data_IF_959161649258
#
_entry.id   IF_959161649258
#
_cell.length_a   1.000
_cell.length_b   1.000
_cell.length_c   1.000
_cell.angle_alpha   90.00
_cell.angle_beta   90.00
_cell.angle_gamma   90.00
#
_symmetry.space_group_name_H-M   'P 1'
#
loop_
_entity.id
_entity.type
_entity.pdbx_description
1 polymer ?
#
# COMPACT_ATOMS: atom_id res chain seq x y z
N UNK A 1 -43.13 23.94 10.73
CA UNK A 1 -42.54 23.75 9.40
C UNK A 1 -41.25 24.04 9.04
N UNK A 2 -40.56 25.37 8.88
CA UNK A 2 -39.41 26.06 8.83
C UNK A 2 -37.97 25.19 9.47
N UNK A 3 -37.91 24.91 10.67
CA UNK A 3 -37.16 24.31 11.74
C UNK A 3 -36.46 22.87 11.36
N UNK A 4 -37.89 22.33 10.94
CA UNK A 4 -37.28 20.56 10.78
C UNK A 4 -36.64 20.88 9.72
N UNK A 5 -37.07 21.37 8.53
CA UNK A 5 -36.34 21.42 6.55
C UNK A 5 -35.39 21.62 6.54
N UNK A 6 -34.95 22.94 8.09
CA UNK A 6 -33.59 22.86 8.09
C UNK A 6 -32.58 22.19 8.26
N UNK A 7 -33.25 21.63 9.95
CA UNK A 7 -32.60 20.58 10.65
C UNK A 7 -32.12 19.50 9.51
N UNK A 8 -33.22 18.93 8.66
CA UNK A 8 -33.08 17.77 7.68
C UNK A 8 -31.71 18.36 6.60
N UNK A 9 -32.03 19.07 6.00
CA UNK A 9 -31.16 20.08 5.29
C UNK A 9 -29.37 19.94 5.63
N UNK A 10 -29.44 20.41 7.10
CA UNK A 10 -28.07 20.16 7.69
C UNK A 10 -27.48 19.22 7.71
N UNK A 11 -28.22 18.22 8.09
CA UNK A 11 -27.80 16.21 8.23
C UNK A 11 -27.77 16.17 7.09
N UNK A 12 -28.43 15.99 5.99
CA UNK A 12 -27.83 15.89 4.39
C UNK A 12 -26.70 16.63 4.35
N UNK A 13 -26.41 17.90 4.57
CA UNK A 13 -25.06 18.21 4.24
C UNK A 13 -24.04 17.73 4.76
N UNK A 14 -24.31 17.45 6.01
CA UNK A 14 -22.95 16.67 6.64
C UNK A 14 -22.52 15.33 6.25
N UNK A 15 -23.68 14.62 6.21
CA UNK A 15 -23.62 13.36 5.56
C UNK A 15 -23.17 13.30 4.06
N UNK A 16 -23.41 14.00 3.42
CA UNK A 16 -23.00 14.21 2.03
C UNK A 16 -21.12 14.70 2.03
N UNK A 17 -20.56 15.83 2.67
CA UNK A 17 -19.31 16.08 3.18
C UNK A 17 -18.65 14.76 3.82
N UNK A 18 -18.64 13.75 4.86
CA UNK A 18 -18.43 13.11 5.26
C UNK A 18 -18.03 11.75 4.23
N UNK A 19 -19.17 11.65 3.25
CA UNK A 19 -19.21 10.83 2.34
C UNK A 19 -18.22 11.43 1.13
N UNK A 20 -17.81 12.63 0.89
CA UNK A 20 -17.04 12.81 -0.01
C UNK A 20 -15.53 12.98 0.60
N UNK A 21 -15.25 13.50 1.60
CA UNK A 21 -13.90 13.40 2.26
C UNK A 21 -13.47 11.65 2.30
N UNK A 22 -14.08 11.20 2.40
CA UNK A 22 -13.16 9.26 2.64
C UNK A 22 -13.41 9.18 1.09
N UNK A 23 -14.43 9.23 -0.20
CA UNK A 23 -13.90 9.24 -1.76
C UNK A 23 -12.55 10.24 -2.03
N UNK A 24 -12.17 10.99 -1.37
CA UNK A 24 -10.90 12.11 -1.30
C UNK A 24 -9.45 11.45 -0.94
N UNK A 25 -9.23 10.72 0.20
CA UNK A 25 -8.21 10.10 0.76
C UNK A 25 -7.21 9.92 0.21
N UNK A 26 -7.37 9.07 -0.96
CA UNK A 26 -6.58 8.34 -1.66
C UNK A 26 -6.39 9.72 -3.16
N UNK A 27 -6.69 10.45 -3.34
CA UNK A 27 -6.96 11.48 -4.08
C UNK A 27 -5.47 12.19 -4.11
N UNK A 28 -4.45 11.76 -5.03
CA UNK A 28 -3.34 12.37 -4.95
C UNK A 28 -2.16 11.87 -3.88
N UNK A 29 -2.38 10.42 -3.94
CA UNK A 29 -0.98 9.01 -3.56
C UNK A 29 -0.45 9.00 -5.23
N UNK A 30 0.74 9.00 -5.14
CA UNK A 30 2.24 9.54 -6.53
C UNK A 30 2.44 8.23 -6.39
N UNK A 31 2.67 7.79 -5.49
CA UNK A 31 3.46 6.53 -5.35
C UNK A 31 3.27 5.22 -4.26
N UNK A 32 3.40 3.97 -4.03
CA UNK A 32 3.18 2.91 -3.20
C UNK A 32 4.67 2.19 -3.59
N UNK A 33 5.52 2.37 -2.22
CA UNK A 33 6.73 1.38 -2.18
C UNK A 33 6.24 0.13 -1.02
N UNK A 34 6.53 -0.89 -1.27
CA UNK A 34 6.64 -2.16 -0.43
C UNK A 34 7.31 -3.10 -0.23
N UNK A 35 7.92 -3.21 0.75
CA UNK A 35 9.56 -3.84 0.50
C UNK A 35 9.03 -5.17 2.00
N UNK A 36 9.79 -6.09 1.81
CA UNK A 36 9.73 -7.34 2.78
C UNK A 36 11.55 -7.45 3.39
N UNK A 37 11.45 -7.59 4.46
CA UNK A 37 12.71 -8.46 5.15
C UNK A 37 12.40 -9.41 5.68
N UNK A 38 13.49 -10.02 6.17
CA UNK A 38 14.13 -11.16 7.12
C UNK A 38 15.41 -10.64 7.54
N UNK A 39 15.56 -11.12 8.96
CA UNK A 39 16.85 -11.08 10.01
C UNK A 39 17.49 -9.29 9.27
N UNK A 40 16.55 -8.75 9.12
CA UNK A 40 17.17 -7.18 9.47
C UNK A 40 17.54 -6.88 7.43
N UNK A 41 17.64 -7.73 6.52
CA UNK A 41 17.71 -8.26 5.42
C UNK A 41 16.53 -7.73 4.72
N UNK A 42 16.41 -6.60 3.69
CA UNK A 42 15.10 -6.43 2.75
C UNK A 42 15.94 -7.19 1.65
N UNK A 43 14.87 -8.05 1.17
CA UNK A 43 14.88 -9.17 0.02
C UNK A 43 14.36 -9.02 -1.11
N UNK A 44 13.10 -8.52 -1.00
CA UNK A 44 11.91 -8.18 -2.20
C UNK A 44 11.25 -7.01 -2.23
N UNK A 45 11.54 -6.35 -2.71
CA UNK A 45 10.55 -4.78 -3.03
C UNK A 45 10.29 -4.32 -4.72
N UNK A 46 9.25 -3.32 -4.13
CA UNK A 46 8.19 -3.15 -5.03
C UNK A 46 7.61 -1.64 -4.72
N UNK A 47 7.64 -1.24 -6.40
CA UNK A 47 7.19 0.18 -6.59
C UNK A 47 6.53 0.40 -7.68
N UNK A 48 4.96 0.74 -7.17
CA UNK A 48 4.13 1.45 -7.89
C UNK A 48 4.08 2.81 -8.12
N UNK A 49 4.32 3.05 -9.04
CA UNK A 49 4.63 4.80 -10.06
C UNK A 49 3.02 4.82 -10.25
N UNK A 50 2.23 5.81 -9.56
CA UNK A 50 1.06 5.92 -10.38
C UNK A 50 1.27 6.70 -11.54
N UNK A 51 2.09 7.68 -11.55
CA UNK A 51 2.34 9.05 -12.19
C UNK A 51 2.68 9.02 -13.40
N UNK A 52 3.72 7.70 -13.51
CA UNK A 52 4.25 7.49 -15.22
C UNK A 52 3.63 5.67 -15.04
N UNK A 53 2.74 5.25 -14.27
CA UNK A 53 1.84 4.70 -14.42
C UNK A 53 2.55 2.53 -14.79
N UNK A 54 3.30 2.37 -13.96
CA UNK A 54 4.66 1.43 -14.55
C UNK A 54 4.27 0.96 -12.46
N UNK A 55 5.00 -0.89 -12.37
CA UNK A 55 4.61 -1.69 -11.56
C UNK A 55 5.97 -2.03 -11.89
N UNK A 56 7.26 -2.17 -10.54
CA UNK A 56 8.52 -2.37 -10.73
C UNK A 56 8.99 -3.52 -9.58
N UNK A 57 9.80 -4.09 -9.76
CA UNK A 57 9.78 -5.22 -8.63
C UNK A 57 11.53 -5.55 -8.57
N UNK A 58 12.27 -5.46 -7.18
CA UNK A 58 12.95 -5.79 -7.33
C UNK A 58 13.72 -7.23 -6.00
N UNK A 59 14.07 -8.00 -6.24
CA UNK A 59 14.44 -9.20 -5.38
C UNK A 59 16.17 -9.14 -5.56
N UNK A 60 16.66 -9.27 -4.15
CA UNK A 60 18.02 -9.40 -3.77
C UNK A 60 18.74 -10.84 -4.38
N UNK A 61 19.41 -10.83 -5.06
CA UNK A 61 20.39 -12.15 -5.20
C UNK A 61 21.45 -11.75 -3.92
N UNK A 62 21.12 -13.00 -3.56
CA UNK A 62 21.74 -13.20 -2.04
C UNK A 62 23.16 -14.01 -2.71
N UNK A 63 23.49 -14.42 -3.63
CA UNK A 63 24.57 -15.07 -4.60
C UNK A 63 25.58 -14.76 -5.24
N UNK A 64 24.90 -13.18 -5.54
CA UNK A 64 25.79 -12.04 -6.20
C UNK A 64 24.86 -10.69 -6.04
N UNK A 65 25.09 -10.10 -4.31
CA UNK A 65 24.88 -8.83 -4.19
C UNK A 65 24.90 -7.41 -5.03
N UNK A 66 24.17 -7.16 -6.12
CA UNK A 66 24.68 -5.75 -6.53
C UNK A 66 24.47 -4.85 -5.62
N UNK A 67 25.51 -3.65 -5.31
CA UNK A 67 25.32 -2.63 -4.98
C UNK A 67 24.29 -1.61 -5.47
N UNK A 68 22.82 -1.37 -5.01
CA UNK A 68 22.24 -0.16 -5.55
C UNK A 68 22.78 1.28 -5.81
N UNK A 69 22.74 1.53 -7.12
CA UNK A 69 22.93 3.03 -7.29
C UNK A 69 21.59 4.54 -5.96
N UNK A 70 21.82 4.35 -5.13
CA UNK A 70 20.59 4.91 -4.35
C UNK A 70 20.09 6.43 -4.77
N UNK A 71 20.87 6.84 -5.75
CA UNK A 71 20.93 8.35 -6.21
C UNK A 71 19.91 7.79 -7.76
N UNK A 72 19.72 7.10 -8.14
CA UNK A 72 18.86 6.57 -9.46
C UNK A 72 17.94 5.67 -9.26
N UNK A 73 16.66 6.85 -9.51
CA UNK A 73 15.21 5.87 -9.22
C UNK A 73 15.12 4.49 -9.85
N UNK A 74 14.65 3.70 -9.62
CA UNK A 74 14.42 2.24 -9.82
C UNK A 74 16.05 1.28 -10.26
N UNK A 75 16.78 1.83 -9.78
CA UNK A 75 17.77 1.19 -10.03
C UNK A 75 18.04 -0.19 -9.40
N UNK A 76 18.46 -1.60 -10.36
CA UNK A 76 18.09 -2.80 -9.86
C UNK A 76 16.84 -3.30 -10.44
N UNK A 77 15.72 -2.15 -10.36
CA UNK A 77 14.14 -2.90 -10.43
C UNK A 77 14.07 -3.59 -11.86
N UNK A 78 13.49 -4.24 -12.31
CA UNK A 78 12.54 -4.51 -13.24
C UNK A 78 11.37 -4.45 -13.47
N UNK A 79 11.42 -3.69 -14.79
CA UNK A 79 9.92 -2.88 -14.81
C UNK A 79 9.02 -4.29 -15.18
N UNK A 80 7.76 -4.54 -14.40
CA UNK A 80 6.86 -5.75 -14.65
C UNK A 80 5.79 -5.62 -15.27
N UNK A 81 5.65 -4.96 -15.57
CA UNK A 81 4.26 -4.13 -16.29
C UNK A 81 3.92 -2.60 -16.23
N UNK A 82 3.27 -2.14 -17.18
CA UNK A 82 2.51 -0.76 -17.10
C UNK A 82 0.97 -1.25 -16.41
N UNK A 83 0.62 0.22 -16.15
CA UNK A 83 -0.74 -0.32 -15.27
C UNK A 83 -1.65 0.57 -16.58
N UNK A 84 -2.75 -0.18 -16.33
CA UNK A 84 -3.94 0.95 -16.85
C UNK A 84 -4.59 2.07 -15.94
N UNK A 85 -5.83 3.18 -16.61
CA UNK A 85 -5.55 3.75 -15.83
C UNK A 85 -7.35 2.97 -15.39
N UNK A 86 -7.81 2.38 -15.51
CA UNK A 86 -8.93 1.81 -15.18
C UNK A 86 -8.49 0.50 -13.73
N UNK A 87 -7.65 -0.39 -14.29
CA UNK A 87 -7.05 -0.63 -12.77
C UNK A 87 -6.61 0.16 -11.44
N UNK A 88 -5.70 1.09 -11.83
CA UNK A 88 -5.36 2.28 -11.33
C UNK A 88 -6.51 2.92 -10.49
N UNK A 89 -7.47 3.51 -10.64
CA UNK A 89 -8.79 3.85 -10.54
C UNK A 89 -9.65 3.18 -9.64
N UNK A 90 -9.90 2.07 -10.08
CA UNK A 90 -10.53 0.55 -9.52
C UNK A 90 -9.86 0.17 -8.03
N UNK A 91 -8.35 0.24 -8.13
CA UNK A 91 -7.17 0.03 -6.85
C UNK A 91 -7.83 0.96 -6.05
N UNK A 92 -7.46 2.21 -6.28
CA UNK A 92 -7.33 3.38 -5.47
C UNK A 92 -9.01 3.73 -4.56
N UNK A 93 -10.10 2.67 -5.42
CA UNK A 93 -11.59 3.03 -4.86
C UNK A 93 -11.47 1.78 -3.68
N UNK A 94 -10.89 0.79 -3.75
CA UNK A 94 -10.72 -0.32 -3.13
C UNK A 94 -9.77 -0.34 -1.60
N UNK A 95 -8.17 0.50 -1.91
CA UNK A 95 -8.30 1.18 -0.81
C UNK A 95 -8.65 2.29 0.17
N UNK A 96 -9.78 3.07 -0.60
CA UNK A 96 -10.12 3.93 0.55
C UNK A 96 -11.47 3.15 0.98
N UNK A 97 -11.81 2.15 0.30
CA UNK A 97 -13.06 1.34 1.14
C UNK A 97 -12.84 0.27 1.93
N UNK A 98 -10.95 -0.38 2.17
CA UNK A 98 -10.28 -0.99 3.20
C UNK A 98 -9.79 -0.57 4.41
N UNK A 99 -10.20 1.24 3.99
CA UNK A 99 -9.13 2.22 5.12
C UNK A 99 -7.55 2.20 4.89
N UNK A 100 -6.88 2.01 3.44
CA UNK A 100 -5.85 1.99 3.95
C UNK A 100 -4.64 2.64 4.48
N UNK A 101 -5.39 4.02 4.34
CA UNK A 101 -4.79 5.47 4.23
C UNK A 101 -4.57 5.82 6.21
N UNK A 102 -5.59 4.91 6.94
CA UNK A 102 -6.13 4.99 8.17
C UNK A 102 -5.48 3.74 8.79
N UNK A 103 -4.34 2.93 8.05
CA UNK A 103 -3.81 1.65 8.98
C UNK A 103 -3.04 2.38 9.89
N UNK A 104 -2.65 2.01 11.32
CA UNK A 104 -1.93 2.23 12.18
C UNK A 104 -0.42 2.24 11.13
N UNK A 105 0.29 3.12 11.93
CA UNK A 105 1.74 3.46 11.30
C UNK A 105 2.62 2.02 11.75
N UNK A 106 2.11 0.96 13.36
CA UNK A 106 2.86 -0.02 13.62
C UNK A 106 2.20 -1.52 14.06
N UNK A 107 2.20 -2.58 13.27
CA UNK A 107 1.41 -3.65 13.57
C UNK A 107 3.16 -4.52 13.79
N UNK A 108 3.16 -4.82 15.36
CA UNK A 108 4.21 -5.70 15.67
C UNK A 108 3.39 -6.79 16.68
N UNK A 109 4.18 -8.04 16.59
CA UNK A 109 3.65 -8.91 17.43
C UNK A 109 5.39 -9.61 18.01
N UNK A 110 5.36 -8.97 19.40
CA UNK A 110 7.06 -9.72 20.20
C UNK A 110 7.34 -11.22 20.38
N UNK A 111 5.61 -11.80 19.75
CA UNK A 111 6.82 -12.99 20.50
C UNK A 111 6.47 -14.30 19.90
N UNK A 112 6.93 -13.69 18.09
CA UNK A 112 7.59 -14.34 17.30
C UNK A 112 8.80 -13.69 16.81
N UNK A 113 10.00 -14.44 17.53
CA UNK A 113 11.51 -13.54 17.55
C UNK A 113 11.98 -13.56 15.80
N UNK A 114 11.91 -15.35 14.81
CA UNK A 114 11.85 -14.88 13.55
C UNK A 114 11.22 -14.89 12.75
N UNK A 115 10.76 -14.09 12.14
CA UNK A 115 9.82 -13.88 11.34
C UNK A 115 9.25 -13.09 10.18
N UNK A 116 8.53 -12.52 9.46
CA UNK A 116 8.34 -11.85 8.41
C UNK A 116 7.78 -10.16 8.71
N UNK A 117 9.24 -9.77 8.52
CA UNK A 117 8.96 -8.10 8.69
C UNK A 117 8.27 -7.64 7.08
N UNK A 118 7.78 -6.79 7.39
CA UNK A 118 7.19 -5.77 6.05
C UNK A 118 7.22 -3.60 6.51
N UNK A 119 7.05 -3.64 5.28
CA UNK A 119 6.99 -2.00 5.54
C UNK A 119 6.21 -1.53 4.09
N UNK A 120 5.18 -0.61 4.00
CA UNK A 120 4.47 0.28 3.24
C UNK A 120 4.51 1.79 3.23
N UNK A 121 5.39 2.10 2.08
CA UNK A 121 5.77 4.11 2.20
C UNK A 121 4.69 4.41 0.93
N UNK A 122 3.64 5.03 1.45
CA UNK A 122 3.08 5.93 0.94
C UNK A 122 2.81 7.16 0.13
N UNK A 123 3.74 7.64 -0.49
CA UNK A 123 4.36 8.78 -1.16
C UNK A 123 2.92 10.19 -2.21
N UNK A 124 2.61 10.82 -1.02
CA UNK A 124 1.43 12.17 -2.05
C UNK A 124 2.21 12.81 -2.98
N UNK A 125 1.15 13.28 -4.15
CA UNK A 125 1.75 14.32 -4.74
C UNK A 125 2.47 15.37 -4.40
N UNK A 126 2.24 16.10 -3.07
CA UNK A 126 3.20 16.91 -2.27
C UNK A 126 4.28 16.73 -1.64
N UNK A 127 4.92 15.28 -1.53
CA UNK A 127 5.81 15.10 -1.21
C UNK A 127 5.37 14.59 0.47
N UNK A 128 4.08 14.51 1.08
CA UNK A 128 3.90 13.75 2.01
C UNK A 128 4.23 12.29 2.26
N UNK A 129 4.38 11.96 3.27
CA UNK A 129 5.00 10.27 3.54
C UNK A 129 3.98 9.88 4.59
N UNK A 130 3.88 8.92 4.58
CA UNK A 130 2.77 7.85 5.40
C UNK A 130 3.44 6.76 5.54
N UNK A 131 4.27 6.35 6.44
CA UNK A 131 5.22 4.87 6.62
C UNK A 131 4.30 4.05 7.52
N UNK A 132 4.23 2.59 7.01
CA UNK A 132 3.11 1.45 7.76
C UNK A 132 3.96 0.59 7.64
N UNK A 133 4.49 0.09 8.87
CA UNK A 133 5.52 -1.04 9.23
C UNK A 133 4.70 -1.93 10.14
N UNK A 134 5.32 -3.38 9.62
CA UNK A 134 4.58 -4.74 10.99
C UNK A 134 6.00 -5.60 10.54
N UNK A 135 5.77 -6.22 11.86
CA UNK A 135 6.39 -7.53 12.33
C UNK A 135 5.63 -8.20 13.22
N UNK A 136 5.28 -9.57 11.69
CA UNK A 136 4.41 -11.07 12.34
C UNK A 136 2.95 -10.34 12.48
N UNK A 137 2.86 -9.37 12.25
CA UNK A 137 1.06 -8.81 12.73
C UNK A 137 1.13 -8.10 11.19
N UNK A 138 -0.54 -7.92 11.24
CA UNK A 138 -0.85 -7.60 10.29
C UNK A 138 -2.15 -6.84 10.31
N UNK A 139 -2.29 -5.26 9.99
CA UNK A 139 -4.19 -5.06 9.83
C UNK A 139 -5.24 -5.43 9.39
N UNK A 140 -6.35 -5.13 9.82
CA UNK A 140 -7.29 -6.29 9.76
C UNK A 140 -8.03 -6.75 8.47
N UNK A 141 -7.61 -4.92 7.35
CA UNK A 141 -8.09 -5.62 5.99
C UNK A 141 -6.60 -5.86 5.11
N UNK A 142 -5.58 -6.28 5.80
CA UNK A 142 -4.10 -6.89 5.17
C UNK A 142 -5.06 -7.59 3.84
N UNK A 143 -5.80 -8.75 3.79
CA UNK A 143 -6.18 -9.99 2.72
C UNK A 143 -7.16 -8.57 1.92
N UNK A 144 -7.92 -8.04 2.17
CA UNK A 144 -8.31 -7.30 1.47
C UNK A 144 -7.79 -6.36 0.52
N UNK A 145 -6.75 -5.85 0.94
CA UNK A 145 -5.93 -4.94 0.34
C UNK A 145 -4.91 -5.74 -1.05
N UNK A 146 -4.65 -7.25 -0.23
CA UNK A 146 -3.58 -8.10 -1.14
C UNK A 146 -4.76 -8.46 -2.24
N UNK A 147 -5.80 -8.52 -2.44
CA UNK A 147 -6.77 -9.17 -3.38
C UNK A 147 -6.09 -7.84 -4.19
N UNK A 148 -6.58 -6.66 -3.87
CA UNK A 148 -6.64 -5.05 -5.05
C UNK A 148 -5.24 -4.85 -5.56
N UNK A 149 -4.48 -5.09 -4.33
CA UNK A 149 -2.98 -5.29 -5.46
C UNK A 149 -2.70 -6.23 -6.36
N UNK A 150 -2.95 -7.77 -6.24
CA UNK A 150 -2.95 -8.88 -6.95
C UNK A 150 -3.81 -8.34 -8.28
N UNK A 151 -4.82 -7.97 -8.33
CA UNK A 151 -5.81 -7.24 -9.42
C UNK A 151 -4.98 -6.10 -10.31
N UNK A 152 -4.56 -5.55 -9.08
CA UNK A 152 -3.43 -4.27 -9.86
C UNK A 152 -2.67 -4.41 -10.93
N UNK A 153 -1.54 -5.26 -10.00
CA UNK A 153 0.12 -5.43 -10.20
C UNK A 153 0.37 -6.72 -11.16
N UNK A 154 -1.16 -7.74 -11.20
CA UNK A 154 -0.58 -9.07 -11.48
C UNK A 154 0.22 -10.16 -10.63
N UNK A 155 0.33 -9.13 -9.21
CA UNK A 155 1.72 -10.06 -8.70
C UNK A 155 1.05 -9.84 -7.22
N UNK A 156 1.39 -10.68 -6.65
CA UNK A 156 1.25 -10.49 -4.82
C UNK A 156 2.20 -9.95 -4.33
N UNK A 157 2.20 -9.04 -3.84
CA UNK A 157 2.68 -7.94 -3.17
C UNK A 157 3.25 -7.84 -2.04
N UNK A 158 1.90 -8.04 -1.13
CA UNK A 158 1.32 -8.31 -0.07
C UNK A 158 1.95 -9.49 0.98
N UNK A 159 2.06 -10.62 -0.02
CA UNK A 159 2.35 -12.06 0.82
C UNK A 159 4.01 -12.87 0.61
N UNK A 160 4.62 -12.57 1.98
CA UNK A 160 5.22 -13.69 1.90
C UNK A 160 4.13 -15.32 1.89
N UNK A 161 3.99 -15.95 1.35
CA UNK A 161 3.52 -17.37 1.99
C UNK A 161 4.89 -17.70 2.22
N UNK A 162 5.55 -17.46 3.70
CA UNK A 162 6.15 -18.43 3.98
C UNK A 162 6.03 -20.05 3.62
N UNK A 163 6.36 -20.26 2.53
CA UNK A 163 6.44 -21.74 2.16
C UNK A 163 7.02 -22.89 3.90
N UNK A 164 7.75 -22.48 4.05
CA UNK A 164 7.96 -22.39 5.38
C UNK A 164 6.79 -22.98 6.93
N UNK A 165 6.15 -22.21 6.42
CA UNK A 165 4.60 -23.09 7.62
C UNK A 165 3.73 -23.74 6.81
N UNK A 166 3.88 -24.21 5.57
CA UNK A 166 3.22 -25.78 5.29
C UNK A 166 3.54 -26.87 6.38
N UNK A 167 3.14 -26.75 7.35
CA UNK A 167 2.87 -28.09 8.22
C UNK A 167 1.84 -29.21 7.67
#
# INVERSE_FOLDING_TARGET
>A
MSLIRNIILLFLLIFIFTSCEDALKMNGVSQIYVYHSSEGIRDTEYNIDFVERKFYKYTLNFDNPIERDSSLKNDGYDNVINLSDEKIQNFLKKANKYDFLDWKEKYIDNQIEDGHQWGIIITFSNGRKHEIEGSNKYPSTWDDMYSEFEKLTGTNILLLRSDWMKE
#
